data_IF_503800141022
#
_entry.id   IF_503800141022
#
_cell.length_a   1.000
_cell.length_b   1.000
_cell.length_c   1.000
_cell.angle_alpha   90.00
_cell.angle_beta   90.00
_cell.angle_gamma   90.00
#
_symmetry.space_group_name_H-M   'P 1'
#
loop_
_entity.id
_entity.type
_entity.pdbx_description
1 polymer ?
#
# COMPACT_ATOMS: atom_id res chain seq x y z
N UNK A 1 -4.00 10.35 -1.76
CA UNK A 1 -2.90 9.72 -1.44
C UNK A 1 -3.26 8.86 -0.37
N UNK A 2 -2.18 7.70 -0.95
CA UNK A 2 -2.49 6.81 -0.17
C UNK A 2 -0.95 6.01 0.58
N UNK A 3 -1.03 4.90 1.64
CA UNK A 3 0.71 4.59 2.03
C UNK A 3 1.48 4.88 1.78
N UNK A 4 1.93 4.08 0.53
CA UNK A 4 2.91 4.21 -0.14
C UNK A 4 3.87 5.46 -0.12
N UNK A 5 2.31 6.09 -0.79
CA UNK A 5 3.47 8.11 -0.95
C UNK A 5 3.64 9.01 0.80
N UNK A 6 2.68 8.67 1.24
CA UNK A 6 2.57 9.04 3.06
C UNK A 6 4.04 8.60 2.98
N UNK A 7 4.75 7.35 3.31
CA UNK A 7 5.93 6.72 3.64
C UNK A 7 6.89 6.97 2.79
N UNK A 8 6.57 7.69 1.68
CA UNK A 8 7.89 8.12 0.94
C UNK A 8 8.14 9.62 1.06
N UNK A 9 7.21 10.23 1.44
CA UNK A 9 7.13 11.85 2.10
C UNK A 9 7.47 11.90 3.34
N UNK A 10 7.60 11.12 4.19
CA UNK A 10 7.97 10.84 5.62
C UNK A 10 9.55 10.81 5.57
N UNK A 11 10.39 9.99 4.81
CA UNK A 11 11.16 9.71 4.54
C UNK A 11 12.50 10.31 3.38
N UNK A 12 11.52 11.48 3.14
CA UNK A 12 12.12 12.62 2.05
C UNK A 12 12.85 13.54 2.71
N UNK A 13 13.90 14.35 1.98
CA UNK A 13 14.18 15.78 2.69
C UNK A 13 13.44 16.30 2.16
N UNK A 14 13.00 17.60 3.09
CA UNK A 14 12.67 18.85 3.02
C UNK A 14 11.65 19.37 1.58
N UNK A 15 13.24 19.52 1.11
CA UNK A 15 12.97 20.12 -0.15
C UNK A 15 12.49 19.25 -1.30
N UNK A 16 12.55 17.81 -1.19
CA UNK A 16 12.02 17.13 -1.74
C UNK A 16 10.61 16.60 -1.55
N UNK A 17 10.27 16.70 -0.63
CA UNK A 17 9.20 16.36 0.21
C UNK A 17 7.97 17.92 -0.19
N UNK A 18 8.52 19.13 0.04
CA UNK A 18 7.81 20.28 -0.12
C UNK A 18 8.05 20.64 -2.29
N UNK A 19 8.86 19.74 -3.02
CA UNK A 19 8.81 19.61 -4.46
C UNK A 19 7.15 18.79 -4.61
N UNK A 20 7.26 17.51 -4.22
CA UNK A 20 6.28 16.70 -4.62
C UNK A 20 4.79 16.52 -4.02
N UNK A 21 4.48 17.38 -2.95
CA UNK A 21 3.00 18.29 -2.43
C UNK A 21 2.92 19.49 -3.19
N UNK A 22 3.92 19.77 -3.75
CA UNK A 22 3.48 20.83 -5.04
C UNK A 22 3.34 20.66 -6.44
N UNK A 23 3.90 19.41 -6.10
CA UNK A 23 3.43 18.99 -7.88
C UNK A 23 1.77 18.05 -7.60
N UNK A 24 1.88 17.42 -6.80
CA UNK A 24 0.11 16.92 -6.54
C UNK A 24 -0.46 17.68 -6.42
N UNK A 25 -0.48 19.02 -5.80
CA UNK A 25 -1.57 20.13 -5.66
C UNK A 25 -2.10 20.85 -6.86
N UNK A 26 -0.57 20.75 -7.73
CA UNK A 26 -0.99 21.51 -8.81
C UNK A 26 -0.66 21.13 -9.93
N UNK A 27 -0.25 20.33 -10.15
CA UNK A 27 0.04 19.50 -11.90
C UNK A 27 0.00 18.10 -11.65
N UNK A 28 -1.27 17.85 -10.84
CA UNK A 28 -1.73 16.08 -10.60
C UNK A 28 -2.31 15.81 -12.21
N UNK A 29 -2.78 16.81 -13.27
CA UNK A 29 -3.27 16.14 -14.14
C UNK A 29 -2.37 15.61 -15.39
N UNK A 30 -1.11 16.09 -15.31
CA UNK A 30 -0.03 15.67 -16.31
C UNK A 30 0.33 14.22 -16.03
N UNK A 31 0.16 13.64 -16.99
CA UNK A 31 0.86 12.37 -17.05
C UNK A 31 2.62 12.02 -16.53
N UNK A 32 3.03 13.24 -17.00
CA UNK A 32 4.45 13.51 -16.64
C UNK A 32 4.83 13.85 -15.34
N UNK A 33 4.20 14.41 -14.85
CA UNK A 33 3.91 14.63 -13.40
C UNK A 33 3.40 13.40 -12.48
N UNK A 34 2.17 12.64 -12.85
CA UNK A 34 2.27 11.25 -12.03
C UNK A 34 3.33 10.34 -12.12
N UNK A 35 3.99 10.33 -13.39
CA UNK A 35 5.17 9.18 -13.60
C UNK A 35 6.04 9.74 -12.63
N UNK A 36 6.46 10.89 -12.28
CA UNK A 36 7.74 11.49 -11.82
C UNK A 36 7.09 10.92 -10.02
N UNK A 37 5.66 11.07 -9.36
CA UNK A 37 5.45 11.13 -8.55
C UNK A 37 5.61 9.33 -7.86
N UNK A 38 5.30 8.55 -9.01
CA UNK A 38 5.19 7.08 -9.08
C UNK A 38 7.00 6.92 -8.70
N UNK A 39 7.64 7.38 -9.67
CA UNK A 39 9.09 6.73 -9.46
C UNK A 39 10.10 7.49 -8.15
N UNK A 40 9.33 8.46 -7.84
CA UNK A 40 9.42 8.97 -7.11
C UNK A 40 9.22 7.89 -5.58
N UNK A 41 7.58 6.97 -5.38
CA UNK A 41 7.52 6.39 -4.26
C UNK A 41 8.26 5.27 -4.57
N UNK A 42 8.66 4.32 -5.88
CA UNK A 42 9.43 3.76 -5.94
C UNK A 42 10.85 3.60 -5.05
N UNK A 43 11.63 4.47 -5.64
CA UNK A 43 13.23 5.19 -5.06
C UNK A 43 12.83 4.90 -3.24
N UNK A 44 11.95 5.74 -2.95
CA UNK A 44 11.97 5.68 -1.41
C UNK A 44 11.48 4.43 -0.38
N UNK A 45 11.33 3.07 -1.17
CA UNK A 45 10.57 1.73 -0.78
C UNK A 45 9.19 2.02 -0.40
N UNK A 46 8.53 3.25 -1.00
CA UNK A 46 7.25 3.36 -0.46
C UNK A 46 6.76 2.22 -0.64
N UNK A 47 6.58 1.32 -2.24
CA UNK A 47 5.62 0.07 -2.44
C UNK A 47 5.56 -0.81 -1.59
N UNK A 48 7.21 -1.25 -1.53
CA UNK A 48 8.00 -2.23 -0.81
C UNK A 48 7.20 -2.31 1.18
N UNK A 49 7.49 -1.30 1.65
CA UNK A 49 6.92 -0.76 3.36
C UNK A 49 5.06 -0.92 3.19
N UNK A 50 4.26 -0.68 1.88
CA UNK A 50 2.85 -0.80 1.59
C UNK A 50 2.82 -2.25 1.69
N UNK A 51 3.09 -2.93 0.79
CA UNK A 51 3.55 -4.10 0.90
C UNK A 51 3.44 -5.07 1.98
N UNK A 52 4.36 -4.79 2.79
CA UNK A 52 4.77 -5.19 4.14
C UNK A 52 3.78 -5.52 4.98
N UNK A 53 3.16 -3.91 5.18
CA UNK A 53 1.96 -3.49 5.83
C UNK A 53 0.64 -4.34 5.46
N UNK A 54 0.70 -4.57 4.36
CA UNK A 54 -0.50 -5.09 3.42
C UNK A 54 -0.61 -6.89 4.30
N UNK A 55 0.80 -7.28 4.12
CA UNK A 55 0.98 -8.99 4.52
C UNK A 55 0.98 -9.04 6.13
N UNK A 56 1.57 -7.97 6.73
CA UNK A 56 1.00 -8.11 8.45
C UNK A 56 -0.04 -8.46 8.49
N UNK A 57 -0.97 -6.99 8.12
CA UNK A 57 -2.36 -7.68 8.65
C UNK A 57 -3.38 -8.62 8.19
N UNK A 58 -2.92 -9.15 6.33
CA UNK A 58 -3.26 -10.44 6.05
C UNK A 58 -2.83 -11.86 6.85
N UNK A 59 -1.40 -12.16 7.52
CA UNK A 59 -1.16 -13.16 8.43
C UNK A 59 -1.89 -12.33 9.75
N UNK A 60 -2.28 -11.85 10.42
CA UNK A 60 -2.53 -11.32 11.49
C UNK A 60 -4.67 -11.63 11.24
N UNK A 61 -5.16 -11.37 9.92
CA UNK A 61 -6.28 -11.96 10.03
C UNK A 61 -6.19 -13.52 9.51
N UNK A 62 -5.69 -13.98 8.69
CA UNK A 62 -5.53 -15.53 9.39
C UNK A 62 -5.57 -15.88 10.73
N UNK A 63 -4.28 -15.64 11.46
CA UNK A 63 -4.18 -15.79 12.93
C UNK A 63 -5.29 -16.13 13.90
N UNK A 64 -6.22 -14.91 13.72
CA UNK A 64 -7.64 -14.99 14.13
C UNK A 64 -8.47 -15.64 13.71
N UNK A 65 -8.49 -16.03 12.38
CA UNK A 65 -9.38 -17.20 11.84
C UNK A 65 -9.03 -18.31 12.67
N UNK A 66 -7.80 -19.31 12.59
CA UNK A 66 -7.72 -20.09 13.72
C UNK A 66 -8.18 -20.34 14.73
N UNK A 67 -8.34 -19.57 15.74
CA UNK A 67 -8.83 -19.48 16.85
C UNK A 67 -10.59 -19.86 16.84
N UNK A 68 -10.92 -20.05 15.30
CA UNK A 68 -12.45 -20.88 15.31
C UNK A 68 -12.82 -22.06 14.98
N UNK A 69 -13.76 -22.97 15.35
CA UNK A 69 -13.58 -23.95 14.63
C UNK A 69 -14.42 -24.25 13.26
N UNK A 70 -13.40 -25.38 12.67
CA UNK A 70 -13.72 -25.21 11.69
C UNK A 70 -15.28 -25.53 11.22
N UNK A 71 -15.11 -24.95 10.38
CA UNK A 71 -17.07 -24.66 9.43
C UNK A 71 -16.84 -24.25 8.10
N UNK A 72 -17.71 -24.07 7.21
CA UNK A 72 -18.02 -23.45 5.80
C UNK A 72 -17.83 -21.69 5.87
N UNK A 73 -18.15 -20.75 6.78
CA UNK A 73 -17.51 -20.01 7.12
C UNK A 73 -16.50 -19.71 7.31
N UNK A 74 -15.53 -20.18 8.67
CA UNK A 74 -14.19 -19.92 8.62
C UNK A 74 -13.52 -20.01 7.26
N UNK A 75 -13.72 -21.18 6.16
CA UNK A 75 -13.31 -21.80 5.39
C UNK A 75 -13.68 -20.58 4.17
N UNK A 76 -14.66 -19.80 4.12
CA UNK A 76 -14.97 -18.63 3.42
C UNK A 76 -14.33 -17.19 3.54
N UNK A 77 -14.52 -17.35 4.64
CA UNK A 77 -13.39 -15.82 5.15
C UNK A 77 -12.02 -15.88 4.75
N UNK A 78 -11.15 -17.29 5.03
CA UNK A 78 -9.95 -17.33 4.65
C UNK A 78 -9.32 -17.52 3.20
N UNK A 79 -10.60 -17.70 2.51
CA UNK A 79 -10.76 -17.32 1.24
C UNK A 79 -10.59 -16.67 0.85
N UNK A 80 -11.59 -15.80 1.10
CA UNK A 80 -11.82 -14.48 0.89
C UNK A 80 -10.73 -13.33 1.04
N UNK A 81 -10.02 -13.83 2.43
CA UNK A 81 -8.83 -12.95 3.00
C UNK A 81 -7.40 -13.48 1.82
N UNK A 82 -7.08 -14.45 1.77
CA UNK A 82 -6.24 -14.58 0.27
C UNK A 82 -6.61 -14.27 -1.00
N UNK A 83 -7.48 -14.68 -1.09
CA UNK A 83 -7.66 -13.93 -2.58
C UNK A 83 -7.64 -12.04 -3.10
N UNK A 84 -7.68 -11.37 -2.02
CA UNK A 84 -7.52 -10.07 -1.71
C UNK A 84 -6.25 -9.69 -1.60
N UNK A 85 -4.96 -10.43 -1.20
CA UNK A 85 -3.79 -10.02 -1.09
C UNK A 85 -3.17 -11.34 -2.57
N UNK A 86 -3.73 -11.89 -3.36
CA UNK A 86 -3.04 -12.56 -4.20
C UNK A 86 -3.37 -12.22 -5.28
N UNK A 87 -4.67 -11.29 -5.94
CA UNK A 87 -5.53 -10.79 -6.61
C UNK A 87 -3.91 -10.04 -8.15
N UNK A 88 -3.91 -10.45 -9.19
CA UNK A 88 -3.10 -9.69 -9.56
C UNK A 88 -4.38 -9.33 -10.65
N UNK A 89 -4.11 -7.62 -10.65
CA UNK A 89 -5.04 -6.80 -11.94
C UNK A 89 -4.19 -6.92 -12.95
#
# INVERSE_FOLDING_TARGET
MTLPLIYALQNATWIDKKKIIYKIRNKSEHKATINEIIEFVKKSGGLEYAQKIMNNYYQEALTLLENFPESPFKNSLTTLVTYTIERKK
#
